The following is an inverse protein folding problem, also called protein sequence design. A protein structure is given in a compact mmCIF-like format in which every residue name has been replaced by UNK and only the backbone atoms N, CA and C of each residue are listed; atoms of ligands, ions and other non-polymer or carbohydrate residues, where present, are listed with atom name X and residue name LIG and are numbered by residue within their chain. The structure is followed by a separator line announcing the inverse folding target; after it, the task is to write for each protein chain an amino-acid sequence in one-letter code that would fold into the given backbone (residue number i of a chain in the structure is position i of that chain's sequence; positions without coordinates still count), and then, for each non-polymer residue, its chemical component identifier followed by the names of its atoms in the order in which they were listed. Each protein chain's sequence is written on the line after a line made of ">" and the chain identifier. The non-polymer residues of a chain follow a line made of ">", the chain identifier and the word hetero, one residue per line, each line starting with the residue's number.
data_IF_393711025596
#
_entry.id   IF_393711025596
#
_cell.length_a   1.000
_cell.length_b   1.000
_cell.length_c   1.000
_cell.angle_alpha   90.00
_cell.angle_beta   90.00
_cell.angle_gamma   90.00
#
_symmetry.space_group_name_H-M   'P 1'
#
loop_
_entity.id
_entity.type
_entity.pdbx_description
1 polymer ?
#
# COMPACT_ATOMS: atom_id res chain seq x y z
N UNK A 1 -1.18 -5.48 -12.10
CA UNK A 1 -0.25 -6.28 -11.51
C UNK A 1 1.24 -5.81 -12.28
N UNK A 2 2.31 -5.27 -11.59
CA UNK A 2 3.77 -4.73 -11.97
C UNK A 2 4.60 -5.49 -11.39
N UNK A 3 5.25 -5.32 -12.24
CA UNK A 3 6.94 -6.08 -11.89
C UNK A 3 7.70 -4.80 -12.03
N UNK A 4 8.42 -4.73 -10.79
CA UNK A 4 9.58 -3.77 -11.26
C UNK A 4 10.67 -4.16 -10.77
N UNK A 5 12.10 -4.33 -11.98
CA UNK A 5 13.31 -5.04 -11.39
C UNK A 5 14.04 -3.57 -10.24
N UNK A 6 14.60 -3.81 -9.62
CA UNK A 6 15.77 -3.38 -8.40
C UNK A 6 16.83 -3.43 -8.69
N UNK A 7 17.59 -3.09 -9.25
CA UNK A 7 19.05 -3.24 -9.54
C UNK A 7 19.60 -2.62 -8.30
N UNK A 8 20.68 -3.03 -7.77
CA UNK A 8 21.41 -2.45 -6.85
C UNK A 8 20.85 -2.15 -5.39
N UNK A 9 19.37 -3.41 -5.15
CA UNK A 9 18.63 -3.09 -3.86
C UNK A 9 18.67 -4.40 -3.46
N UNK A 10 18.97 -4.71 -1.83
CA UNK A 10 19.05 -5.79 -1.60
C UNK A 10 17.18 -6.32 -1.08
N UNK A 11 17.22 -7.54 -1.03
CA UNK A 11 15.49 -8.01 -1.21
C UNK A 11 15.00 -6.98 0.74
N UNK A 12 15.95 -7.25 1.52
CA UNK A 12 15.91 -6.65 2.75
C UNK A 12 15.69 -5.37 3.30
N UNK A 13 16.48 -4.51 2.00
CA UNK A 13 16.19 -2.96 2.05
C UNK A 13 14.87 -2.84 1.65
N UNK A 14 14.44 -3.48 0.40
CA UNK A 14 13.45 -2.79 0.04
C UNK A 14 12.40 -3.54 1.18
N UNK A 15 12.15 -4.82 1.53
CA UNK A 15 11.29 -4.78 2.95
C UNK A 15 11.16 -4.25 3.85
N UNK A 16 12.42 -3.40 4.38
CA UNK A 16 12.67 -2.22 5.36
C UNK A 16 11.56 -1.19 4.92
N UNK A 17 12.19 -0.58 3.28
CA UNK A 17 11.07 0.45 2.51
C UNK A 17 9.71 0.01 2.87
N UNK A 18 9.54 -0.78 2.47
CA UNK A 18 7.96 -0.88 2.48
C UNK A 18 7.37 -0.65 3.78
N UNK A 19 7.69 -1.56 4.79
CA UNK A 19 7.63 -1.20 6.39
C UNK A 19 7.70 -0.52 7.09
N UNK A 20 8.25 1.20 6.45
CA UNK A 20 8.73 2.17 7.11
C UNK A 20 7.93 2.84 6.97
N UNK A 21 6.39 3.16 7.54
CA UNK A 21 5.54 4.01 7.73
C UNK A 21 6.36 5.60 7.71
N UNK A 22 7.55 6.12 8.47
CA UNK A 22 7.79 7.56 8.12
C UNK A 22 8.74 7.98 7.41
N UNK A 23 9.73 6.50 6.18
CA UNK A 23 9.96 6.86 5.02
C UNK A 23 8.94 6.85 3.97
N UNK A 24 7.76 6.43 4.27
CA UNK A 24 6.76 6.54 3.12
C UNK A 24 6.87 7.75 2.47
N UNK A 25 6.63 8.69 3.24
CA UNK A 25 6.37 10.23 3.30
C UNK A 25 7.30 11.23 2.05
N UNK A 26 8.89 10.07 1.89
CA UNK A 26 9.81 10.69 0.99
C UNK A 26 9.44 10.21 -0.24
N UNK A 27 9.25 9.13 -0.21
CA UNK A 27 8.90 8.27 -1.86
C UNK A 27 7.48 8.03 -2.31
N UNK A 28 6.41 8.18 -1.27
CA UNK A 28 4.88 8.67 -1.62
C UNK A 28 4.23 9.62 -1.83
N UNK A 29 4.40 10.43 -3.37
CA UNK A 29 4.41 12.10 -3.63
C UNK A 29 2.83 11.98 -2.96
N UNK A 30 2.08 10.78 -3.37
CA UNK A 30 0.27 10.79 -3.02
C UNK A 30 -0.41 11.04 -1.73
N UNK A 31 0.84 10.01 -0.65
CA UNK A 31 0.24 10.07 0.54
C UNK A 31 0.03 11.59 1.23
N UNK A 32 -0.83 11.58 2.03
CA UNK A 32 -1.22 12.35 2.63
C UNK A 32 -1.10 12.08 4.64
N UNK A 33 -1.55 10.69 4.71
CA UNK A 33 -1.60 10.35 5.97
C UNK A 33 -1.52 8.96 6.08
N UNK A 34 -0.07 8.80 7.14
CA UNK A 34 -0.34 7.03 7.58
C UNK A 34 0.24 6.80 8.72
N UNK A 35 -0.72 6.03 10.18
CA UNK A 35 0.10 5.42 11.05
C UNK A 35 -0.36 4.33 11.55
N UNK A 36 0.36 3.73 12.20
CA UNK A 36 -0.49 2.17 12.70
C UNK A 36 -1.33 2.34 13.90
N UNK A 37 -2.56 1.60 13.17
CA UNK A 37 -3.32 1.65 14.61
C UNK A 37 -3.38 0.70 15.68
N UNK A 38 -2.78 -0.55 15.23
CA UNK A 38 -2.69 -1.29 16.23
C UNK A 38 -1.85 -2.46 15.81
N UNK A 39 -1.24 -3.55 16.96
CA UNK A 39 -0.50 -4.59 16.38
C UNK A 39 -1.47 -5.70 16.71
N UNK A 40 -1.99 -6.94 15.90
CA UNK A 40 -2.54 -8.13 16.33
C UNK A 40 -1.65 -8.97 16.65
N UNK A 41 -0.76 -9.43 16.17
CA UNK A 41 0.23 -10.19 15.72
C UNK A 41 1.81 -9.95 15.73
N UNK A 42 2.56 -10.86 15.81
CA UNK A 42 4.33 -10.78 15.58
C UNK A 42 4.27 -10.03 14.39
N UNK A 43 3.65 -10.13 13.97
CA UNK A 43 3.69 -10.10 11.92
C UNK A 43 2.35 -10.02 11.51
N UNK A 44 1.37 -9.16 12.04
CA UNK A 44 0.40 -8.32 11.42
C UNK A 44 -0.36 -6.85 12.33
N UNK A 45 -0.55 -6.40 11.50
CA UNK A 45 -1.08 -4.90 12.42
C UNK A 45 -2.39 -4.68 11.46
N UNK A 46 -2.83 -3.47 11.86
CA UNK A 46 -3.59 -2.35 11.32
C UNK A 46 -3.54 -1.19 11.22
N UNK A 47 -3.20 -0.75 9.75
CA UNK A 47 -3.04 0.65 9.71
C UNK A 47 -4.07 1.53 9.16
N UNK A 48 -3.60 2.95 9.10
CA UNK A 48 -4.34 4.16 8.27
C UNK A 48 -3.30 4.65 7.95
N UNK A 49 -4.33 4.76 6.00
CA UNK A 49 -3.50 5.46 5.05
C UNK A 49 -4.46 6.41 4.35
N UNK A 50 -3.80 7.38 3.97
CA UNK A 50 -4.92 8.17 3.20
C UNK A 50 -4.13 8.38 2.12
N UNK A 51 -4.70 9.28 0.33
CA UNK A 51 -3.69 9.90 -0.38
C UNK A 51 -4.64 10.77 -1.15
N UNK A 52 -3.59 11.67 -1.78
CA UNK A 52 -4.43 12.94 -2.36
C UNK A 52 -4.90 12.17 -3.79
N UNK A 53 -6.14 12.64 -4.39
CA UNK A 53 -7.00 12.78 -5.84
C UNK A 53 -6.11 13.53 -6.08
N UNK A 54 -6.12 13.56 -7.72
CA UNK A 54 -6.70 14.90 -8.38
C UNK A 54 -7.63 15.63 -8.28
N UNK A 55 -7.44 17.31 -8.24
CA UNK A 55 -8.51 18.50 -8.15
C UNK A 55 -9.79 18.02 -9.45
N UNK A 56 -10.83 17.63 -8.91
CA UNK A 56 -11.97 18.06 -8.11
C UNK A 56 -12.40 17.07 -7.00
N UNK A 57 -11.91 15.48 -7.30
CA UNK A 57 -11.90 14.78 -6.50
C UNK A 57 -11.83 14.95 -5.59
N UNK A 58 -12.22 13.99 -4.54
CA UNK A 58 -12.33 13.93 -2.59
C UNK A 58 -10.96 13.05 -2.80
N UNK A 59 -10.56 13.47 -1.97
CA UNK A 59 -9.04 11.97 -1.62
C UNK A 59 -9.77 11.15 -1.02
N UNK A 60 -8.86 9.95 -0.81
CA UNK A 60 -9.11 8.71 0.02
C UNK A 60 -8.53 8.46 0.94
N UNK A 61 -8.85 7.50 2.24
CA UNK A 61 -8.87 6.89 3.12
C UNK A 61 -9.31 5.16 2.69
N UNK A 62 -8.61 4.45 3.95
CA UNK A 62 -8.28 3.26 4.18
C UNK A 62 -7.83 2.96 5.26
N UNK A 63 -8.45 2.25 5.84
CA UNK A 63 -7.70 1.16 7.22
C UNK A 63 -7.83 -0.07 6.83
N UNK A 64 -6.42 -0.64 6.72
CA UNK A 64 -6.18 -2.33 6.38
C UNK A 64 -5.25 -2.57 7.01
N UNK A 65 -5.95 -3.86 7.73
CA UNK A 65 -4.77 -5.00 7.97
C UNK A 65 -3.97 -5.59 7.45
N UNK A 66 -3.00 -5.63 7.66
CA UNK A 66 -1.58 -6.22 6.80
C UNK A 66 -1.05 -7.07 7.76
N UNK A 67 -0.66 -7.92 6.93
CA UNK A 67 0.21 -9.21 7.36
C UNK A 67 1.35 -9.45 6.44
N UNK A 68 2.77 -9.88 6.78
CA UNK A 68 3.89 -10.13 6.27
C UNK A 68 4.62 -11.48 6.86
N UNK A 69 5.37 -12.06 5.96
CA UNK A 69 5.35 -13.25 5.81
C UNK A 69 7.30 -13.26 5.06
N UNK A 70 8.51 -13.56 5.77
CA UNK A 70 9.49 -13.91 4.99
C UNK A 70 9.71 -15.28 4.83
N UNK A 71 10.09 -15.58 3.59
CA UNK A 71 9.51 -17.00 2.37
C UNK A 71 11.11 -16.94 2.67
N UNK A 72 12.33 -17.63 3.23
CA UNK A 72 13.53 -17.82 2.80
C UNK A 72 14.36 -16.31 2.80
N UNK A 73 14.41 -16.22 1.39
CA UNK A 73 15.27 -14.89 0.85
C UNK A 73 14.45 -13.95 -0.06
N UNK A 74 13.24 -14.55 0.26
CA UNK A 74 11.73 -13.67 -0.59
C UNK A 74 11.16 -13.08 0.61
N UNK A 75 10.57 -12.11 0.22
CA UNK A 75 9.22 -11.86 1.26
C UNK A 75 8.16 -11.30 0.69
N UNK A 76 6.93 -11.67 1.70
CA UNK A 76 5.38 -10.89 1.49
C UNK A 76 5.10 -10.13 2.36
N UNK A 77 4.48 -9.01 1.95
CA UNK A 77 3.24 -8.43 2.33
C UNK A 77 2.24 -8.16 1.87
N UNK A 78 1.03 -8.68 2.86
CA UNK A 78 -0.24 -8.20 1.79
C UNK A 78 -0.72 -7.33 2.84
N UNK A 79 -2.53 -6.97 2.30
CA UNK A 79 -3.19 -6.38 3.21
C UNK A 79 -4.72 -6.09 2.35
N UNK A 80 -5.49 -5.99 3.08
CA UNK A 80 -7.05 -5.57 2.83
C UNK A 80 -7.83 -5.04 3.68
N UNK A 81 -8.80 -4.15 3.27
CA UNK A 81 -9.84 -3.38 4.09
C UNK A 81 -10.30 -4.06 5.02
N UNK A 82 -10.32 -3.51 6.21
CA UNK A 82 -10.92 -4.09 7.79
C UNK A 82 -11.67 -2.57 8.01
N UNK A 83 -12.83 -2.83 8.63
CA UNK A 83 -13.63 -1.51 9.45
C UNK A 83 -13.01 -1.99 11.30
N UNK A 84 -12.52 -0.56 11.75
CA UNK A 84 -12.23 -0.20 12.52
C UNK A 84 -13.22 0.33 13.45
N UNK A 85 -13.92 0.26 14.80
CA UNK A 85 -14.96 1.25 15.03
C UNK A 85 -14.76 2.25 15.37
N UNK A 86 -13.22 2.60 16.35
CA UNK A 86 -12.95 3.60 16.43
C UNK A 86 -12.11 5.05 15.28
N UNK A 87 -12.31 4.56 14.06
CA UNK A 87 -11.76 4.72 12.76
C UNK A 87 -13.05 5.06 11.60
N UNK A 88 -14.20 5.32 11.86
CA UNK A 88 -15.16 5.65 10.91
C UNK A 88 -14.75 6.02 9.50
N UNK A 89 -15.71 6.68 8.22
CA UNK A 89 -15.48 7.11 7.18
C UNK A 89 -15.65 8.64 7.85
N UNK A 90 -14.22 9.24 7.09
CA UNK A 90 -14.25 11.20 7.57
C UNK A 90 -14.83 11.78 6.54
N UNK A 91 -15.27 12.66 6.72
CA UNK A 91 -16.47 13.48 5.95
C UNK A 91 -15.39 13.79 4.73
N UNK A 92 -14.01 14.36 4.80
CA UNK A 92 -13.17 14.76 3.70
C UNK A 92 -12.80 14.03 2.98
N UNK A 93 -12.92 12.56 2.92
CA UNK A 93 -12.55 11.93 2.77
C UNK A 93 -13.58 10.69 2.04
N UNK A 94 -13.30 9.90 0.92
CA UNK A 94 -13.78 9.05 0.57
C UNK A 94 -13.63 7.52 0.47
N UNK A 95 -13.97 6.69 1.87
CA UNK A 95 -13.41 5.34 2.16
C UNK A 95 -13.25 4.78 1.30
N UNK A 96 -12.16 4.61 0.47
CA UNK A 96 -11.82 3.50 -0.19
C UNK A 96 -11.56 1.83 0.45
N UNK A 97 -12.24 1.04 -0.74
CA UNK A 97 -11.56 -0.40 0.22
C UNK A 97 -10.26 -1.15 -1.04
N UNK A 98 -9.68 -1.57 -0.19
CA UNK A 98 -8.87 -2.55 -1.02
C UNK A 98 -9.19 -4.16 -0.99
N UNK A 99 -9.35 -4.52 -1.79
CA UNK A 99 -9.83 -5.73 -2.24
C UNK A 99 -8.88 -6.67 -1.54
N UNK A 100 -7.91 -6.78 -2.26
CA UNK A 100 -6.31 -6.94 -1.76
C UNK A 100 -5.01 -6.19 -2.79
N UNK A 101 -3.83 -5.88 -1.74
CA UNK A 101 -2.98 -5.37 -2.27
C UNK A 101 -2.24 -5.99 -1.56
N UNK A 102 -0.80 -6.34 -2.29
CA UNK A 102 0.34 -7.19 -1.85
C UNK A 102 1.69 -6.92 -2.58
N UNK A 103 2.81 -7.53 -1.86
CA UNK A 103 4.11 -6.82 -2.40
C UNK A 103 4.50 -8.26 -1.95
N UNK A 104 5.05 -8.88 -2.97
CA UNK A 104 6.14 -10.34 -3.11
C UNK A 104 7.45 -9.48 -4.15
N UNK A 105 8.59 -9.27 -2.88
CA UNK A 105 9.56 -8.98 -3.14
C UNK A 105 10.78 -10.53 -3.06
N UNK A 106 11.23 -10.79 -4.23
CA UNK A 106 11.94 -11.62 -4.60
C UNK A 106 13.69 -11.50 -4.86
N UNK A 107 14.61 -11.78 -4.13
CA UNK A 107 15.88 -12.06 -4.42
C UNK A 107 16.30 -12.29 -5.35
N UNK A 108 16.97 -11.61 -6.39
CA UNK A 108 17.43 -11.63 -7.93
C UNK A 108 19.29 -11.61 -7.81
N UNK A 109 19.54 -12.24 -6.92
CA UNK A 109 20.97 -12.78 -6.42
C UNK A 109 22.09 -10.98 -6.45
N UNK A 110 23.63 -11.29 -5.65
CA UNK A 110 24.33 -9.74 -6.53
C UNK A 110 23.33 -8.46 -5.90
N UNK A 111 22.77 -8.63 -4.41
CA UNK A 111 22.38 -7.80 -3.48
C UNK A 111 21.25 -6.81 -4.49
N UNK A 112 20.39 -7.58 -5.71
CA UNK A 112 19.05 -7.10 -6.40
C UNK A 112 18.01 -7.95 -6.23
N UNK A 113 16.83 -7.15 -6.36
CA UNK A 113 15.32 -7.68 -6.25
C UNK A 113 14.27 -7.81 -7.19
N UNK A 114 13.31 -8.37 -7.15
CA UNK A 114 12.27 -8.06 -8.15
C UNK A 114 11.73 -8.08 -7.58
N UNK A 115 10.51 -6.62 -7.10
CA UNK A 115 9.21 -6.19 -6.61
C UNK A 115 8.16 -7.08 -7.67
N UNK A 116 7.04 -7.59 -7.28
CA UNK A 116 6.10 -8.03 -7.68
C UNK A 116 4.80 -7.20 -7.10
N UNK A 117 4.55 -6.41 -7.41
CA UNK A 117 3.40 -5.43 -7.26
C UNK A 117 1.85 -6.01 -7.36
N UNK A 118 0.73 -6.50 -6.64
CA UNK A 118 -0.59 -6.48 -6.53
C UNK A 118 -1.51 -5.56 -6.52
N UNK A 119 -2.59 -4.97 -6.83
CA UNK A 119 -3.41 -4.28 -5.60
C UNK A 119 -5.01 -4.47 -7.08
N UNK A 120 -5.99 -4.49 -6.27
CA UNK A 120 -7.45 -4.61 -6.58
C UNK A 120 -8.05 -3.82 -5.45
N UNK A 121 -8.36 -2.26 -5.61
CA UNK A 121 -8.96 -1.51 -5.05
C UNK A 121 -10.20 -0.88 -5.84
N UNK A 122 -11.28 -0.57 -5.02
CA UNK A 122 -12.54 -0.20 -5.00
C UNK A 122 -12.26 1.23 -4.40
N UNK A 123 -11.99 2.13 -5.27
CA UNK A 123 -11.92 3.69 -5.08
C UNK A 123 -12.64 4.27 -4.35
N UNK A 124 -14.26 3.49 -4.43
CA UNK A 124 -15.57 4.21 -4.16
C UNK A 124 -15.51 5.90 -4.77
N UNK A 125 -17.46 5.92 -4.60
CA UNK A 125 -17.80 7.40 -4.85
C UNK A 125 -18.21 7.38 -5.99
N UNK A 126 -18.55 8.85 -6.78
CA UNK A 126 -18.60 8.87 -8.14
C UNK A 126 -17.10 9.44 -9.12
N UNK A 127 -16.83 8.41 -9.21
CA UNK A 127 -15.65 8.54 -10.02
C UNK A 127 -15.78 8.49 -11.84
N UNK A 128 -15.55 9.24 -12.66
CA UNK A 128 -15.87 9.17 -14.11
C UNK A 128 -14.54 7.69 -14.26
N UNK A 129 -15.21 7.11 -15.48
CA UNK A 129 -14.41 5.47 -15.67
C UNK A 129 -13.21 6.13 -16.21
N UNK A 130 -12.60 7.43 -16.75
CA UNK A 130 -11.00 7.82 -17.01
C UNK A 130 -10.19 7.53 -16.01
N UNK A 131 -11.12 7.79 -14.37
CA UNK A 131 -10.23 8.03 -13.42
C UNK A 131 -10.33 6.77 -13.10
N UNK A 132 -11.05 5.78 -13.10
CA UNK A 132 -11.29 4.50 -12.26
C UNK A 132 -9.98 3.62 -13.04
N UNK A 133 -9.83 3.91 -14.43
CA UNK A 133 -8.83 3.01 -15.40
C UNK A 133 -7.29 3.44 -15.07
N UNK A 134 -7.32 4.41 -14.32
CA UNK A 134 -6.02 5.24 -13.67
C UNK A 134 -5.61 4.96 -12.41
N UNK A 135 -6.87 4.46 -11.61
CA UNK A 135 -6.19 4.26 -9.85
C UNK A 135 -5.01 3.56 -10.11
N UNK A 136 -4.86 2.68 -10.35
CA UNK A 136 -3.67 1.77 -10.43
C UNK A 136 -2.53 2.16 -10.44
N UNK A 137 -2.03 3.73 -11.35
CA UNK A 137 -1.11 4.30 -11.27
C UNK A 137 -0.99 5.17 -10.27
N UNK A 138 -2.03 5.54 -9.73
CA UNK A 138 -1.79 6.44 -8.71
C UNK A 138 -1.26 6.08 -7.41
N UNK A 139 -1.54 4.63 -7.50
CA UNK A 139 -1.20 3.77 -5.96
C UNK A 139 -0.18 2.87 -6.45
N UNK A 140 0.27 2.61 -7.71
CA UNK A 140 1.42 1.62 -7.33
C UNK A 140 2.37 2.40 -7.15
N UNK A 141 3.12 1.54 -6.51
CA UNK A 141 4.74 2.37 -6.11
C UNK A 141 5.59 2.63 -7.06
N UNK A 142 5.98 3.78 -7.22
CA UNK A 142 7.36 3.90 -8.29
C UNK A 142 8.90 4.46 -7.93
#
# INVERSE_FOLDING_TARGET
>A
QTRISCKDVPAETLYDVLHDTSYRKKWDSNMIETYDIGRLTVNADVGYYSWKCPSPLKNRDFVTLRSWLPLGNDYMIINYSVKHPKYPPRKDFVRAVSLQTGYLIKANGDGACILYYLTQVDPRGSLPKWVVNRVSQFVAPK
#
